data_IF_618212987128
#
_entry.id   IF_618212987128
#
_cell.length_a   1.000
_cell.length_b   1.000
_cell.length_c   1.000
_cell.angle_alpha   90.00
_cell.angle_beta   90.00
_cell.angle_gamma   90.00
#
_symmetry.space_group_name_H-M   'P 1'
#
loop_
_entity.id
_entity.type
_entity.pdbx_description
1 polymer ?
#
# COMPACT_ATOMS: atom_id res chain seq x y z
N UNK A 1 5.37 -30.10 32.29
CA UNK A 1 4.12 -29.55 31.84
C UNK A 1 4.46 -28.11 31.13
N UNK A 2 5.78 -27.45 31.15
CA UNK A 2 5.87 -26.42 29.63
C UNK A 2 6.26 -27.34 28.41
N UNK A 3 6.04 -28.33 27.81
CA UNK A 3 6.12 -29.05 26.65
C UNK A 3 4.75 -28.97 26.08
N UNK A 4 3.58 -29.29 27.22
CA UNK A 4 2.46 -29.78 26.10
C UNK A 4 1.53 -27.73 26.19
N UNK A 5 1.84 -26.62 27.01
CA UNK A 5 1.72 -25.56 25.91
C UNK A 5 2.53 -24.92 25.35
N UNK A 6 3.65 -24.85 24.91
CA UNK A 6 4.15 -25.08 23.58
C UNK A 6 3.95 -25.54 22.57
N UNK A 7 3.33 -26.80 22.44
CA UNK A 7 2.29 -27.61 21.24
C UNK A 7 1.27 -26.81 21.30
N UNK A 8 0.22 -26.14 22.10
CA UNK A 8 -0.84 -26.25 22.11
C UNK A 8 -0.80 -24.55 21.35
N UNK A 9 -0.07 -23.74 21.77
CA UNK A 9 0.66 -22.32 20.97
C UNK A 9 0.91 -22.51 19.48
N UNK A 10 1.56 -23.35 19.46
CA UNK A 10 2.48 -23.89 17.85
C UNK A 10 0.88 -23.97 17.08
N UNK A 11 -0.19 -25.12 17.47
CA UNK A 11 -0.91 -25.28 16.78
C UNK A 11 -2.31 -24.54 17.17
N UNK A 12 -2.62 -23.50 17.53
CA UNK A 12 -3.20 -22.05 17.39
C UNK A 12 -2.49 -21.56 16.77
N UNK A 13 -0.99 -20.96 16.64
CA UNK A 13 -0.86 -20.06 15.88
C UNK A 13 -0.79 -20.61 14.26
N UNK A 14 -0.72 -22.00 13.46
CA UNK A 14 -0.75 -22.73 12.65
C UNK A 14 -2.17 -22.83 12.01
N UNK A 15 -3.18 -23.04 13.20
CA UNK A 15 -4.39 -22.80 12.40
C UNK A 15 -5.03 -21.24 12.17
N UNK A 16 -4.23 -19.87 12.67
CA UNK A 16 -5.00 -19.05 12.56
C UNK A 16 -4.25 -18.41 11.45
N UNK A 17 -2.72 -18.92 11.10
CA UNK A 17 -1.98 -18.98 9.48
C UNK A 17 -3.06 -19.12 8.28
N UNK A 18 -2.89 -20.58 8.47
CA UNK A 18 -4.39 -21.56 7.40
C UNK A 18 -5.66 -20.85 7.50
N UNK A 19 -6.25 -19.88 8.21
CA UNK A 19 -7.48 -19.23 8.30
C UNK A 19 -7.64 -17.89 7.81
N UNK A 20 -6.06 -17.57 7.69
CA UNK A 20 -5.95 -15.91 6.80
C UNK A 20 -5.45 -16.45 5.34
N UNK A 21 -4.38 -17.48 5.55
CA UNK A 21 -4.42 -17.58 4.05
C UNK A 21 -5.33 -17.80 3.06
N UNK A 22 -6.23 -18.31 3.53
CA UNK A 22 -7.75 -19.09 3.07
C UNK A 22 -8.69 -17.77 2.95
N UNK A 23 -8.41 -16.85 3.76
CA UNK A 23 -9.68 -15.64 3.17
C UNK A 23 -8.95 -14.63 2.90
N UNK A 24 -7.38 -14.90 2.57
CA UNK A 24 -6.69 -13.96 1.30
C UNK A 24 -7.29 -14.48 -0.16
N UNK A 25 -6.82 -15.85 -0.02
CA UNK A 25 -7.37 -16.42 -1.27
C UNK A 25 -9.18 -16.16 -1.71
N UNK A 26 -9.73 -16.59 -0.63
CA UNK A 26 -11.31 -15.43 -0.99
C UNK A 26 -11.44 -14.37 -1.16
N UNK A 27 -10.94 -13.40 -1.02
CA UNK A 27 -11.15 -12.21 -1.35
C UNK A 27 -10.30 -12.12 -2.86
N UNK A 28 -8.94 -12.46 -3.27
CA UNK A 28 -8.97 -12.63 -4.64
C UNK A 28 -9.66 -13.38 -5.41
N UNK A 29 -10.42 -14.70 -5.22
CA UNK A 29 -10.84 -15.24 -5.89
C UNK A 29 -12.33 -14.16 -6.23
N UNK A 30 -12.77 -13.49 -5.14
CA UNK A 30 -13.93 -12.40 -5.45
C UNK A 30 -13.55 -11.17 -6.42
N UNK A 31 -12.40 -10.84 -6.04
CA UNK A 31 -11.67 -9.95 -7.01
C UNK A 31 -11.81 -10.32 -8.77
N UNK A 32 -11.54 -11.73 -8.71
CA UNK A 32 -11.35 -12.26 -10.50
C UNK A 32 -12.51 -12.43 -10.91
N UNK A 33 -13.67 -13.09 -9.54
CA UNK A 33 -14.95 -13.25 -9.95
C UNK A 33 -15.76 -11.92 -10.65
N UNK A 34 -15.60 -10.80 -10.27
CA UNK A 34 -16.03 -9.24 -10.10
C UNK A 34 -15.94 -9.07 -11.63
N UNK A 35 -14.10 -9.23 -11.71
CA UNK A 35 -12.98 -8.70 -12.90
C UNK A 35 -12.70 -9.74 -13.84
N UNK A 36 -13.24 -10.74 -14.65
CA UNK A 36 -12.55 -12.40 -15.17
C UNK A 36 -11.43 -11.40 -16.28
N UNK A 37 -11.38 -10.56 -16.21
CA UNK A 37 -10.10 -9.77 -17.07
C UNK A 37 -8.82 -10.11 -16.24
N UNK A 38 -8.76 -9.86 -14.99
CA UNK A 38 -7.79 -9.60 -13.58
C UNK A 38 -7.30 -11.42 -13.33
N UNK A 39 -7.52 -12.11 -13.90
CA UNK A 39 -7.15 -13.40 -13.84
C UNK A 39 -5.70 -13.61 -14.19
N UNK A 40 -5.70 -12.98 -15.45
CA UNK A 40 -4.14 -12.91 -16.16
C UNK A 40 -3.12 -12.21 -15.20
N UNK A 41 -3.59 -11.68 -14.32
CA UNK A 41 -2.72 -10.65 -13.25
C UNK A 41 -2.69 -11.43 -11.87
N UNK A 42 -3.42 -12.26 -11.26
CA UNK A 42 -3.77 -12.82 -10.20
C UNK A 42 -2.81 -13.39 -9.19
N UNK A 43 -1.60 -13.82 -9.76
CA UNK A 43 -0.40 -14.24 -8.75
C UNK A 43 0.45 -12.64 -8.71
N UNK A 44 0.48 -11.87 -9.88
CA UNK A 44 1.17 -10.16 -9.93
C UNK A 44 0.03 -10.08 -8.46
N UNK A 45 -1.07 -9.84 -8.28
CA UNK A 45 -1.50 -9.30 -6.75
C UNK A 45 -1.27 -9.98 -6.05
N UNK A 46 -1.29 -11.19 -5.96
CA UNK A 46 -0.63 -12.17 -4.57
C UNK A 46 0.86 -11.55 -4.32
N UNK A 47 1.84 -11.27 -5.03
CA UNK A 47 2.97 -11.16 -4.95
C UNK A 47 3.34 -10.05 -4.01
N UNK A 48 2.57 -9.15 -5.00
CA UNK A 48 2.42 -7.45 -4.67
C UNK A 48 1.22 -7.27 -3.03
N UNK A 49 0.72 -7.94 -2.79
CA UNK A 49 0.00 -8.33 -1.10
C UNK A 49 1.39 -8.25 -0.38
N UNK A 50 2.04 -9.46 -0.88
CA UNK A 50 2.89 -9.99 0.24
C UNK A 50 4.07 -9.10 0.43
N UNK A 51 4.33 -8.27 -0.24
CA UNK A 51 5.69 -7.40 -0.18
C UNK A 51 4.72 -6.44 0.58
N UNK A 52 3.60 -6.01 0.76
CA UNK A 52 2.95 -4.94 1.26
C UNK A 52 2.71 -5.35 2.64
N UNK A 53 1.86 -6.63 3.42
CA UNK A 53 2.05 -6.77 4.45
C UNK A 53 3.62 -7.61 5.11
N UNK A 54 4.50 -8.12 4.61
CA UNK A 54 5.85 -7.74 5.11
C UNK A 54 6.36 -6.37 5.85
N UNK A 55 6.06 -5.12 4.54
CA UNK A 55 6.81 -4.09 4.76
C UNK A 55 5.67 -3.38 6.01
N UNK A 56 4.07 -3.86 6.53
CA UNK A 56 3.79 -3.02 7.22
C UNK A 56 3.95 -4.25 8.81
N UNK A 57 4.18 -5.25 8.79
CA UNK A 57 4.69 -6.28 9.62
C UNK A 57 5.97 -5.81 10.11
N UNK A 58 6.83 -5.38 9.38
CA UNK A 58 8.44 -5.27 9.94
C UNK A 58 8.35 -3.06 10.29
N UNK A 59 6.98 -3.09 10.53
CA UNK A 59 6.73 -1.18 10.48
C UNK A 59 7.40 -0.28 9.74
N UNK A 60 6.74 -0.84 8.36
CA UNK A 60 7.47 -0.12 7.46
C UNK A 60 6.29 0.96 7.06
N UNK A 61 6.66 1.59 5.73
CA UNK A 61 5.47 2.43 5.01
C UNK A 61 5.38 2.17 3.44
N UNK A 62 4.22 2.90 2.87
CA UNK A 62 3.92 2.77 1.67
C UNK A 62 4.26 4.35 1.36
N UNK A 63 4.79 4.37 0.20
CA UNK A 63 5.35 5.86 -0.68
C UNK A 63 4.34 5.28 -2.26
N UNK A 64 3.54 6.60 -2.11
CA UNK A 64 2.93 6.09 -3.27
C UNK A 64 3.01 7.74 -4.66
N UNK A 65 3.31 7.32 -6.08
CA UNK A 65 3.44 8.36 -6.84
C UNK A 65 2.55 7.88 -8.15
N UNK A 66 2.20 8.64 -8.81
CA UNK A 66 1.53 8.38 -10.19
C UNK A 66 1.29 10.16 -10.77
N UNK A 67 0.52 10.77 -12.09
CA UNK A 67 0.06 11.44 -12.12
C UNK A 67 -1.31 11.30 -13.23
N UNK A 68 -1.90 12.57 -12.91
CA UNK A 68 -2.88 12.79 -13.59
C UNK A 68 -4.25 11.77 -12.72
N UNK A 69 -5.18 10.83 -13.24
CA UNK A 69 -6.12 10.24 -12.41
C UNK A 69 -5.03 9.13 -11.84
N UNK A 70 -4.10 8.70 -12.03
CA UNK A 70 -3.27 7.71 -10.93
C UNK A 70 -2.30 8.45 -9.90
N UNK A 71 -2.71 9.66 -10.08
CA UNK A 71 -2.04 10.63 -8.80
C UNK A 71 -3.22 10.78 -7.98
N UNK A 72 -4.45 10.69 -8.15
CA UNK A 72 -5.74 10.45 -7.58
C UNK A 72 -5.82 9.17 -7.17
N UNK A 73 -5.78 8.17 -7.74
CA UNK A 73 -5.59 6.55 -7.44
C UNK A 73 -4.75 6.55 -6.03
N UNK A 74 -3.29 7.74 -5.98
CA UNK A 74 -2.27 7.42 -4.93
C UNK A 74 -2.91 7.77 -3.56
N UNK A 75 -3.86 9.16 -4.09
CA UNK A 75 -4.57 9.47 -2.46
C UNK A 75 -5.60 8.53 -1.82
N UNK A 76 -6.18 8.31 -3.13
CA UNK A 76 -7.59 7.14 -2.63
C UNK A 76 -6.83 5.89 -1.91
N UNK A 77 -5.94 5.43 -2.11
CA UNK A 77 -5.18 4.44 -1.37
C UNK A 77 -4.85 4.97 -0.25
N UNK A 78 -4.28 6.26 0.23
CA UNK A 78 -3.99 6.50 0.89
C UNK A 78 -4.80 6.74 2.25
N UNK A 79 -6.19 7.55 1.69
CA UNK A 79 -7.55 7.36 2.50
C UNK A 79 -7.95 6.22 3.31
N UNK A 80 -7.97 5.00 2.60
CA UNK A 80 -7.95 3.49 2.36
C UNK A 80 -7.17 2.99 3.15
N UNK A 81 -6.21 3.06 3.48
CA UNK A 81 -4.82 3.07 4.23
C UNK A 81 -4.78 3.60 5.75
N UNK A 82 -4.99 4.60 5.63
CA UNK A 82 -5.08 5.74 6.84
C UNK A 82 -6.49 5.73 7.76
N UNK A 83 -7.38 5.30 7.18
CA UNK A 83 -8.14 5.14 8.32
C UNK A 83 -9.14 3.27 8.00
N UNK A 84 -10.21 3.09 8.81
CA UNK A 84 -11.04 2.66 8.47
C UNK A 84 -11.68 2.51 6.95
N UNK A 85 -11.40 1.58 6.11
CA UNK A 85 -12.61 1.40 4.81
C UNK A 85 -13.48 0.42 4.77
N UNK A 86 -13.47 -0.67 5.62
CA UNK A 86 -14.72 -1.40 5.50
C UNK A 86 -14.59 -1.80 7.26
N UNK A 87 -13.69 -1.90 7.97
CA UNK A 87 -14.05 -2.59 9.21
C UNK A 87 -13.64 -0.84 10.27
N UNK A 88 -13.94 -1.35 11.25
CA UNK A 88 -13.70 0.01 12.57
C UNK A 88 -12.51 -0.15 12.94
N UNK A 89 -11.59 0.59 12.90
CA UNK A 89 -10.24 0.47 13.44
C UNK A 89 -9.92 1.22 14.71
N UNK A 90 -10.66 1.04 16.20
CA UNK A 90 -9.84 1.78 17.31
C UNK A 90 -9.11 2.00 17.31
N UNK A 91 -8.25 3.00 18.22
CA UNK A 91 -7.29 2.93 18.29
C UNK A 91 -6.33 1.76 19.19
N UNK A 92 -4.94 1.82 19.83
CA UNK A 92 -5.01 0.42 20.97
C UNK A 92 -5.14 1.45 22.34
N UNK A 93 -5.32 0.15 23.01
CA UNK A 93 -5.66 0.57 24.49
C UNK A 93 -4.49 1.43 25.50
N UNK A 94 -3.53 1.52 24.38
CA UNK A 94 -2.27 2.18 25.31
C UNK A 94 -2.37 3.66 24.98
N UNK A 95 -2.60 3.84 23.72
CA UNK A 95 -2.58 4.76 22.94
C UNK A 95 -4.20 5.74 23.60
N UNK A 96 -5.33 4.80 23.52
CA UNK A 96 -6.18 5.72 24.37
C UNK A 96 -6.57 6.20 25.51
N UNK A 97 -5.41 5.55 26.54
CA UNK A 97 -4.94 5.48 27.94
C UNK A 97 -3.99 6.80 27.70
N UNK A 98 -2.85 6.91 26.78
CA UNK A 98 -1.92 7.94 27.01
C UNK A 98 -2.74 9.14 26.59
N UNK A 99 -3.78 9.62 25.38
CA UNK A 99 -4.72 10.27 25.08
C UNK A 99 -5.11 11.02 26.18
N UNK A 100 -5.91 10.26 27.24
CA UNK A 100 -6.27 10.44 28.55
C UNK A 100 -5.65 11.64 29.48
N UNK A 101 -4.71 10.83 29.78
CA UNK A 101 -3.69 11.11 30.90
C UNK A 101 -2.98 12.51 29.75
N UNK A 102 -2.74 12.60 28.87
CA UNK A 102 -2.55 14.03 28.26
C UNK A 102 -3.13 15.33 28.44
N UNK A 103 -4.29 14.75 27.83
CA UNK A 103 -5.72 15.88 28.17
C UNK A 103 -6.24 14.37 28.65
N UNK A 104 -7.11 14.98 29.38
CA UNK A 104 -8.49 14.27 30.09
C UNK A 104 -9.69 14.63 28.87
N UNK A 105 -10.05 15.93 28.88
CA UNK A 105 -11.31 15.95 27.52
C UNK A 105 -11.06 15.68 26.67
N UNK A 106 -9.81 16.17 25.67
CA UNK A 106 -9.32 16.11 24.02
C UNK A 106 -9.22 14.75 24.02
N UNK A 107 -8.24 13.77 25.08
CA UNK A 107 -8.36 12.78 25.19
C UNK A 107 -8.98 11.28 25.24
N UNK A 108 -10.27 11.91 25.79
CA UNK A 108 -11.56 11.00 25.71
C UNK A 108 -11.99 11.26 24.29
N UNK A 109 -12.40 12.42 24.17
CA UNK A 109 -12.86 12.50 22.41
C UNK A 109 -12.05 11.99 21.30
N UNK A 110 -10.48 12.01 21.56
CA UNK A 110 -9.75 11.50 20.54
C UNK A 110 -9.57 9.94 20.62
N UNK A 111 -9.89 9.19 21.80
CA UNK A 111 -9.39 7.90 21.92
C UNK A 111 -10.65 7.12 21.32
N UNK A 112 -12.08 8.13 21.24
CA UNK A 112 -13.26 7.72 20.76
C UNK A 112 -13.10 7.57 19.12
N UNK A 113 -12.75 8.62 18.72
CA UNK A 113 -12.61 8.87 17.04
C UNK A 113 -11.51 8.97 16.39
N UNK A 114 -10.62 8.60 17.31
CA UNK A 114 -8.78 8.67 16.01
C UNK A 114 -9.10 6.56 15.71
N UNK A 115 -9.00 6.47 14.39
CA UNK A 115 -8.70 5.35 14.04
C UNK A 115 -7.01 4.66 13.80
N UNK A 116 -6.92 3.47 14.03
CA UNK A 116 -5.75 2.68 13.80
C UNK A 116 -5.45 3.19 12.07
N UNK A 117 -4.14 3.43 11.70
CA UNK A 117 -4.15 3.87 10.04
C UNK A 117 -2.95 3.13 10.34
N UNK A 118 -2.81 2.11 8.60
CA UNK A 118 -1.49 1.93 7.66
C UNK A 118 -0.13 3.19 7.45
N UNK A 119 0.51 3.36 7.65
CA UNK A 119 1.63 4.30 7.29
C UNK A 119 1.85 4.65 5.56
N UNK A 120 0.83 5.37 4.99
CA UNK A 120 0.90 5.86 3.62
C UNK A 120 1.09 6.83 3.36
N UNK A 121 1.62 7.28 1.75
CA UNK A 121 1.91 8.81 1.83
C UNK A 121 2.07 8.71 0.48
N UNK A 122 0.93 9.73 -0.46
CA UNK A 122 0.91 10.08 -1.48
C UNK A 122 2.31 10.98 -1.66
N UNK A 123 2.95 11.28 -2.59
CA UNK A 123 4.04 11.91 -3.21
C UNK A 123 3.75 13.12 -4.24
N UNK A 124 2.04 12.97 -4.34
CA UNK A 124 1.15 14.05 -4.90
C UNK A 124 0.89 15.13 -4.49
N UNK A 125 1.10 15.34 -3.16
CA UNK A 125 0.20 16.40 -2.48
C UNK A 125 1.20 17.44 -2.01
N UNK A 126 2.34 17.36 -2.00
CA UNK A 126 3.19 18.52 -1.79
C UNK A 126 3.76 19.67 -2.82
N UNK A 127 2.76 20.17 -2.79
CA UNK A 127 2.71 21.53 -3.64
C UNK A 127 3.72 22.50 -3.46
N UNK A 128 4.36 22.96 -2.29
CA UNK A 128 5.56 24.16 -2.03
C UNK A 128 6.68 22.70 -2.35
N UNK A 129 6.63 22.17 -2.05
CA UNK A 129 7.92 21.38 -2.30
C UNK A 129 7.77 20.85 -3.80
N UNK A 130 6.91 20.57 -4.94
CA UNK A 130 7.22 20.53 -5.70
C UNK A 130 7.23 21.44 -6.61
N UNK A 131 6.78 22.69 -6.46
CA UNK A 131 6.91 23.72 -7.38
C UNK A 131 8.01 24.74 -7.33
N UNK A 132 8.48 24.54 -5.83
CA UNK A 132 10.30 24.89 -5.41
C UNK A 132 11.09 24.17 -6.36
N UNK A 133 11.26 22.66 -5.83
CA UNK A 133 12.10 21.58 -6.60
C UNK A 133 12.02 22.09 -8.36
N UNK A 134 10.49 21.89 -9.17
CA UNK A 134 10.59 22.75 -10.28
C UNK A 134 11.20 23.92 -10.73
N UNK A 135 11.14 24.81 -9.71
CA UNK A 135 12.10 25.89 -9.97
C UNK A 135 13.34 25.93 -9.95
N UNK A 136 13.95 25.39 -8.62
CA UNK A 136 15.18 25.23 -8.55
C UNK A 136 15.92 23.83 -9.27
N UNK A 137 15.84 22.73 -9.51
CA UNK A 137 16.54 21.71 -10.37
C UNK A 137 15.78 20.98 -11.11
N UNK A 138 14.42 20.45 -10.62
CA UNK A 138 14.42 19.78 -11.76
C UNK A 138 12.87 19.03 -11.27
N UNK A 139 11.69 19.27 -11.91
CA UNK A 139 9.96 19.23 -11.58
C UNK A 139 10.14 17.43 -11.97
N UNK A 140 10.40 17.30 -12.68
CA UNK A 140 10.77 15.57 -13.22
C UNK A 140 11.40 15.07 -12.01
N UNK A 141 12.00 15.62 -11.11
CA UNK A 141 12.93 14.54 -9.59
C UNK A 141 11.76 14.94 -8.61
N UNK A 142 10.99 15.36 -8.62
CA UNK A 142 9.90 15.66 -7.03
C UNK A 142 9.68 14.73 -6.98
N UNK A 143 9.30 13.74 -6.79
CA UNK A 143 8.92 12.14 -6.68
C UNK A 143 10.09 11.49 -5.92
N UNK A 144 11.34 11.56 -7.06
CA UNK A 144 12.59 11.03 -6.03
C UNK A 144 13.15 11.86 -4.89
N UNK A 145 12.74 13.16 -4.98
CA UNK A 145 13.58 14.42 -3.83
C UNK A 145 12.38 13.53 -2.81
N UNK A 146 10.93 13.68 -2.69
CA UNK A 146 10.44 13.50 -1.47
C UNK A 146 10.79 12.03 -1.67
N UNK A 147 11.05 10.99 -1.93
CA UNK A 147 11.44 9.68 -1.78
C UNK A 147 12.13 9.45 -0.98
N UNK A 148 13.60 10.16 -1.71
CA UNK A 148 15.24 10.35 -0.81
C UNK A 148 14.18 10.59 0.37
N UNK A 149 13.65 11.67 0.38
CA UNK A 149 13.67 12.41 2.38
C UNK A 149 12.63 11.22 3.15
N UNK A 150 11.87 10.95 2.66
CA UNK A 150 10.81 10.01 3.50
C UNK A 150 11.21 8.41 3.67
N UNK A 151 12.00 8.23 2.62
CA UNK A 151 12.01 6.22 2.40
C UNK A 151 13.12 5.98 2.99
N UNK A 152 13.08 4.23 3.71
CA UNK A 152 13.72 3.71 4.30
C UNK A 152 13.85 2.33 4.10
N UNK A 153 14.89 1.58 3.84
CA UNK A 153 14.78 -0.04 3.60
C UNK A 153 13.93 -0.66 4.68
N UNK A 154 13.42 -1.56 4.29
CA UNK A 154 12.01 -2.19 4.46
C UNK A 154 10.81 -1.08 4.11
N UNK A 155 11.08 -0.36 3.54
CA UNK A 155 9.49 0.63 2.94
C UNK A 155 9.14 0.03 1.59
N UNK A 156 8.01 0.36 1.16
CA UNK A 156 7.56 -0.15 -0.41
C UNK A 156 7.54 1.58 -1.05
N UNK A 157 7.80 0.87 -2.38
CA UNK A 157 7.28 2.04 -3.15
C UNK A 157 6.23 1.53 -4.17
N UNK A 158 5.00 2.26 -4.55
CA UNK A 158 4.26 1.75 -5.60
C UNK A 158 4.06 3.05 -6.52
N UNK A 159 4.58 2.69 -8.00
CA UNK A 159 4.82 3.47 -8.76
C UNK A 159 3.27 2.99 -10.18
N UNK A 160 2.95 3.87 -10.17
CA UNK A 160 1.73 4.16 -11.00
C UNK A 160 1.43 4.48 -11.77
N UNK A 161 1.62 3.67 -13.35
CA UNK A 161 2.10 4.67 -14.33
C UNK A 161 1.23 3.81 -15.57
N UNK A 162 -0.27 3.88 -16.12
CA UNK A 162 -0.28 3.01 -17.22
C UNK A 162 0.03 2.53 -18.05
N UNK A 163 1.75 3.58 -19.05
CA UNK A 163 2.39 3.13 -19.76
C UNK A 163 3.65 2.46 -19.13
N UNK A 164 3.55 2.80 -18.01
CA UNK A 164 4.51 2.14 -16.93
C UNK A 164 6.02 3.25 -17.47
N UNK A 165 5.92 3.83 -18.32
CA UNK A 165 6.62 4.92 -18.62
C UNK A 165 7.22 6.19 -18.36
N UNK A 166 6.13 6.66 -17.29
CA UNK A 166 6.26 8.16 -17.13
C UNK A 166 7.88 8.39 -15.80
N UNK A 167 8.60 9.21 -16.60
CA UNK A 167 10.34 9.53 -16.11
C UNK A 167 10.16 10.04 -14.92
N UNK A 168 8.96 10.86 -14.23
CA UNK A 168 8.88 11.07 -12.82
C UNK A 168 9.09 9.87 -11.99
N UNK A 169 8.03 9.03 -12.14
CA UNK A 169 7.34 7.65 -11.83
C UNK A 169 8.48 6.94 -11.40
N UNK A 170 9.73 6.65 -12.81
CA UNK A 170 10.65 5.90 -12.99
C UNK A 170 12.16 6.81 -12.02
N UNK A 171 11.98 7.88 -11.96
CA UNK A 171 13.23 8.11 -11.14
C UNK A 171 13.00 8.11 -9.79
N UNK A 172 11.85 8.25 -9.56
CA UNK A 172 11.57 7.34 -7.68
C UNK A 172 11.82 6.20 -7.79
N UNK A 173 11.42 5.24 -8.66
CA UNK A 173 11.39 3.98 -8.72
C UNK A 173 13.08 3.33 -8.54
N UNK A 174 13.96 4.21 -9.41
CA UNK A 174 15.23 4.39 -9.08
C UNK A 174 15.58 4.24 -7.71
N UNK A 175 15.23 5.86 -7.04
CA UNK A 175 15.90 5.87 -5.97
C UNK A 175 15.12 4.87 -4.80
N UNK A 176 14.05 4.60 -5.37
CA UNK A 176 13.16 3.49 -4.20
C UNK A 176 14.42 2.45 -4.01
N UNK A 177 14.74 1.69 -5.14
CA UNK A 177 15.72 1.07 -5.23
C UNK A 177 16.94 1.17 -4.65
N UNK A 178 17.19 1.82 -4.95
CA UNK A 178 19.02 2.18 -4.29
C UNK A 178 19.43 2.63 -2.75
N UNK A 179 17.54 3.05 -2.29
CA UNK A 179 17.66 3.16 -0.56
C UNK A 179 17.09 1.75 -0.66
N UNK A 180 16.70 0.33 -0.78
CA UNK A 180 16.39 -0.37 -0.18
C UNK A 180 14.93 -0.73 0.01
N UNK A 181 14.33 -0.04 -0.80
CA UNK A 181 12.85 -0.56 -0.76
C UNK A 181 12.66 -1.34 -1.78
N UNK A 182 11.33 -1.87 -1.31
CA UNK A 182 10.85 -2.71 -2.59
C UNK A 182 9.88 -1.74 -3.68
N UNK A 183 9.69 -1.97 -4.68
CA UNK A 183 9.11 -1.39 -5.72
C UNK A 183 7.88 -2.10 -6.11
N UNK A 184 6.82 -2.17 -6.19
CA UNK A 184 5.48 -2.39 -6.82
C UNK A 184 4.99 -1.49 -8.25
N UNK A 185 4.99 -2.13 -9.19
CA UNK A 185 4.25 -1.47 -10.15
C UNK A 185 2.87 -1.70 -10.54
N UNK A 186 2.02 -0.87 -10.66
CA UNK A 186 0.38 -0.80 -11.49
C UNK A 186 0.54 0.21 -12.51
N UNK A 187 0.68 -1.16 -13.50
CA UNK A 187 0.53 -0.48 -14.78
C UNK A 187 0.01 -1.19 -16.40
N UNK A 188 -0.17 -1.12 -17.12
CA UNK A 188 -0.97 -1.34 -18.23
C UNK A 188 -0.01 -1.56 -19.35
N UNK A 189 -0.55 -1.65 -21.03
CA UNK A 189 0.11 -2.17 -21.76
C UNK A 189 1.23 -3.54 -21.82
N UNK A 190 2.18 -2.86 -22.09
CA UNK A 190 3.90 -3.83 -22.13
C UNK A 190 4.42 -3.99 -20.61
N UNK A 191 3.65 -2.70 -19.47
CA UNK A 191 4.61 -2.44 -18.55
C UNK A 191 5.94 -1.79 -18.55
N UNK A 192 6.10 -1.26 -19.76
CA UNK A 192 7.10 -0.17 -19.63
C UNK A 192 8.60 -0.44 -19.29
N UNK A 193 9.27 0.56 -18.82
CA UNK A 193 10.21 0.69 -17.81
C UNK A 193 10.10 0.17 -16.58
N UNK A 194 8.92 0.40 -15.89
CA UNK A 194 8.56 0.43 -14.67
C UNK A 194 8.40 -1.16 -14.27
N UNK A 195 8.29 -2.22 -15.14
CA UNK A 195 7.63 -3.36 -14.83
C UNK A 195 9.22 -4.00 -15.04
N UNK A 196 9.87 -3.59 -15.79
CA UNK A 196 11.74 -4.35 -15.66
C UNK A 196 12.69 -3.92 -14.41
N UNK A 197 11.58 -2.70 -13.71
CA UNK A 197 12.83 -2.54 -12.75
C UNK A 197 11.94 -2.81 -11.44
N UNK A 198 10.46 -3.20 -11.31
CA UNK A 198 9.90 -3.24 -9.93
C UNK A 198 10.43 -4.63 -9.84
N UNK A 199 10.28 -4.84 -8.68
CA UNK A 199 10.07 -6.25 -7.58
C UNK A 199 8.94 -6.80 -7.95
N UNK A 200 7.93 -6.71 -8.13
CA UNK A 200 6.32 -6.94 -9.13
C UNK A 200 5.71 -5.95 -10.01
N UNK A 201 4.71 -6.57 -10.68
CA UNK A 201 4.76 -6.20 -11.92
C UNK A 201 3.33 -6.34 -12.24
N UNK A 202 2.23 -5.29 -12.00
CA UNK A 202 1.00 -5.68 -12.25
C UNK A 202 0.42 -4.93 -13.58
N UNK A 203 0.62 -5.47 -14.35
CA UNK A 203 0.34 -5.46 -15.81
C UNK A 203 -1.25 -5.67 -16.09
N UNK A 204 -1.62 -4.89 -16.15
CA UNK A 204 -3.27 -5.11 -16.19
C UNK A 204 -2.98 -5.16 -18.21
N UNK A 205 -4.36 -6.24 -18.11
CA UNK A 205 -4.58 -6.61 -19.73
C UNK A 205 -5.03 -5.52 -20.84
N UNK A 206 -4.94 -4.54 -20.56
CA UNK A 206 -5.76 -3.27 -21.37
C UNK A 206 -4.76 -2.03 -22.21
N UNK A 207 -5.27 -1.54 -23.15
CA UNK A 207 -4.07 -0.36 -24.20
C UNK A 207 -4.64 0.83 -23.58
N UNK A 208 -5.73 0.82 -23.43
CA UNK A 208 -5.92 2.48 -23.45
C UNK A 208 -5.95 3.04 -21.93
N UNK A 209 -5.69 4.21 -21.70
CA UNK A 209 -5.17 4.75 -20.48
C UNK A 209 -6.40 4.43 -19.22
N UNK A 210 -7.45 4.79 -20.03
CA UNK A 210 -8.87 4.76 -19.30
C UNK A 210 -9.22 3.47 -18.78
N UNK A 211 -9.57 2.36 -19.67
CA UNK A 211 -10.00 0.99 -19.62
C UNK A 211 -8.87 0.49 -18.72
N UNK A 212 -7.25 0.81 -18.52
CA UNK A 212 -6.36 0.74 -17.27
C UNK A 212 -6.59 1.17 -15.97
N UNK A 213 -6.68 2.19 -16.08
CA UNK A 213 -6.97 3.23 -14.51
C UNK A 213 -8.41 2.31 -14.27
N UNK A 214 -9.63 2.36 -14.90
CA UNK A 214 -10.61 1.28 -14.29
C UNK A 214 -9.98 0.06 -13.96
N UNK A 215 -8.96 -0.27 -14.07
CA UNK A 215 -8.83 -1.64 -13.88
C UNK A 215 -7.75 -1.71 -12.49
N UNK A 216 -7.47 -0.19 -12.37
CA UNK A 216 -6.60 -0.32 -11.73
C UNK A 216 -7.39 0.10 -9.88
N UNK A 217 -8.25 0.65 -10.18
CA UNK A 217 -8.92 0.89 -8.96
C UNK A 217 -9.63 -0.62 -8.29
N UNK A 218 -10.30 -1.95 -8.61
CA UNK A 218 -10.68 -2.83 -8.19
C UNK A 218 -9.38 -3.51 -7.42
N UNK A 219 -8.20 -3.27 -8.08
CA UNK A 219 -6.80 -4.10 -7.43
C UNK A 219 -6.25 -3.20 -6.50
N UNK A 220 -6.72 -2.12 -6.35
CA UNK A 220 -5.47 -1.39 -4.95
C UNK A 220 -6.93 -1.25 -4.18
N UNK A 221 -7.95 -1.34 -4.29
CA UNK A 221 -9.05 -1.78 -3.35
C UNK A 221 -9.04 -2.98 -2.69
N UNK A 222 -8.92 -4.14 -3.41
CA UNK A 222 -8.70 -5.34 -3.02
C UNK A 222 -7.48 -5.94 -2.17
N UNK A 223 -6.25 -5.24 -2.68
CA UNK A 223 -4.95 -4.85 -1.32
C UNK A 223 -5.24 -4.03 -0.39
N UNK A 224 -5.78 -3.14 -0.61
CA UNK A 224 -6.42 -2.11 1.31
C UNK A 224 -7.17 -3.24 1.89
N UNK A 225 -8.48 -4.19 1.30
CA UNK A 225 -8.81 -4.83 2.27
C UNK A 225 -8.10 -6.07 2.52
N UNK A 226 -7.21 -6.77 1.75
CA UNK A 226 -6.44 -8.06 2.28
C UNK A 226 -5.89 -7.12 3.52
N UNK A 227 -5.12 -5.93 3.22
CA UNK A 227 -4.18 -5.67 4.54
C UNK A 227 -4.92 -5.14 5.65
N UNK A 228 -6.16 -4.49 5.64
CA UNK A 228 -7.39 -4.24 6.25
C UNK A 228 -7.68 -5.60 7.47
N UNK A 229 -8.03 -6.82 6.82
CA UNK A 229 -8.15 -7.98 7.42
C UNK A 229 -7.47 -8.28 7.89
N UNK A 230 -5.90 -7.91 7.81
CA UNK A 230 -4.60 -8.53 8.21
C UNK A 230 -4.41 -7.98 9.20
N UNK A 231 -4.11 -6.59 9.80
CA UNK A 231 -3.94 -6.09 10.34
C UNK A 231 -4.98 -5.27 11.67
N UNK A 232 -6.21 -5.32 11.29
CA UNK A 232 -7.36 -4.90 11.91
C UNK A 232 -8.35 -6.26 12.23
N UNK A 233 -8.07 -7.20 13.28
CA UNK A 233 -8.86 -8.01 13.33
C UNK A 233 -10.05 -7.32 13.96
N UNK A 234 -11.41 -8.01 13.50
CA UNK A 234 -12.99 -8.18 14.63
C UNK A 234 -12.66 -8.33 16.10
#
# INVERSE_FOLDING_TARGET
RDRLRSRGLGDVYKRQMIGRDKKEKEMIEELVKRYPVLESVKGQIEDAYKILETCYEDGGKLLIAGNGGSAADSDHIVGELMKGFVKRRPVSAELAEALKQTDPERGEELAKKLQGGLPAIALTNHAALSSAFANDVDGMLSYAQQLNGYGKAGDVFLGISTSGNSENVMYAAVTAKAKGLKVVGLTGKTGGKLAKLADVAIIVPEQETYKIQELHLPIYHALCLMLEDRFYAE
#
